data_IF_982385755887
#
_entry.id   IF_982385755887
#
_cell.length_a   1.000
_cell.length_b   1.000
_cell.length_c   1.000
_cell.angle_alpha   90.00
_cell.angle_beta   90.00
_cell.angle_gamma   90.00
#
_symmetry.space_group_name_H-M   'P 1'
#
loop_
_entity.id
_entity.type
_entity.pdbx_description
1 polymer ?
#
# COMPACT_ATOMS: atom_id res chain seq x y z
N UNK A 1 18.15 15.75 13.79
CA UNK A 1 17.03 14.31 13.11
C UNK A 1 16.39 14.02 13.60
N UNK A 2 15.34 13.98 12.94
CA UNK A 2 14.67 13.24 13.79
C UNK A 2 14.48 11.60 13.59
N UNK A 3 14.96 11.28 15.04
CA UNK A 3 15.48 9.81 15.04
C UNK A 3 14.51 8.82 14.81
N UNK A 4 14.97 7.81 13.96
CA UNK A 4 14.44 6.72 12.98
C UNK A 4 13.56 6.78 11.87
N UNK A 5 13.17 8.27 11.68
CA UNK A 5 12.38 8.41 10.46
C UNK A 5 13.08 9.10 9.20
N UNK A 6 13.09 8.90 7.90
CA UNK A 6 13.32 9.67 7.13
C UNK A 6 12.65 11.15 6.61
N UNK A 7 12.01 11.53 6.73
CA UNK A 7 11.34 13.42 7.09
C UNK A 7 10.39 13.17 8.07
N UNK A 8 10.12 14.59 7.71
CA UNK A 8 8.84 15.30 8.59
C UNK A 8 7.43 14.84 8.20
N UNK A 9 7.53 14.63 6.74
CA UNK A 9 6.46 14.18 6.16
C UNK A 9 6.03 12.58 6.79
N UNK A 10 7.18 12.25 6.60
CA UNK A 10 6.57 10.60 7.69
C UNK A 10 6.10 10.58 8.68
N UNK A 11 6.27 11.27 9.60
CA UNK A 11 6.19 11.53 10.83
C UNK A 11 4.32 11.77 10.56
N UNK A 12 4.46 13.15 10.14
CA UNK A 12 2.89 13.34 10.24
C UNK A 12 2.02 12.39 9.42
N UNK A 13 2.27 11.67 8.63
CA UNK A 13 1.60 9.98 8.11
C UNK A 13 1.42 9.22 9.45
N UNK A 14 2.67 8.94 10.27
CA UNK A 14 2.75 8.20 11.03
C UNK A 14 1.47 8.41 12.09
N UNK A 15 1.60 9.79 12.73
CA UNK A 15 0.52 10.34 13.61
C UNK A 15 -1.01 10.33 12.80
N UNK A 16 -1.56 10.53 11.54
CA UNK A 16 -2.54 10.41 10.73
C UNK A 16 -2.79 8.85 11.20
N UNK A 17 -1.87 7.78 11.05
CA UNK A 17 -2.14 6.20 11.08
C UNK A 17 -2.61 6.03 12.31
N UNK A 18 -1.96 6.57 13.23
CA UNK A 18 -2.13 6.20 14.61
C UNK A 18 -4.04 7.23 14.86
N UNK A 19 -3.71 8.16 14.84
CA UNK A 19 -5.20 9.03 14.55
C UNK A 19 -6.44 8.05 14.19
N UNK A 20 -6.06 7.71 13.03
CA UNK A 20 -7.30 6.90 12.25
C UNK A 20 -7.46 5.59 13.29
N UNK A 21 -6.13 4.83 13.27
CA UNK A 21 -6.38 3.38 13.77
C UNK A 21 -7.46 3.70 15.18
N UNK A 22 -6.79 4.91 15.67
CA UNK A 22 -8.23 5.11 16.82
C UNK A 22 -9.34 5.28 16.87
N UNK A 23 -9.67 6.10 15.97
CA UNK A 23 -10.66 6.79 15.93
C UNK A 23 -11.73 6.73 15.07
N UNK A 24 -11.41 5.78 13.57
CA UNK A 24 -11.84 5.42 12.38
C UNK A 24 -13.36 4.72 12.67
N UNK A 25 -13.27 3.56 13.46
CA UNK A 25 -14.31 2.92 13.79
C UNK A 25 -15.79 3.87 14.26
N UNK A 26 -15.12 4.36 15.47
CA UNK A 26 -16.34 5.64 15.68
C UNK A 26 -16.80 6.11 14.92
N UNK A 27 -16.13 7.15 14.15
CA UNK A 27 -16.29 8.16 13.18
C UNK A 27 -17.25 7.33 11.87
N UNK A 28 -16.96 6.03 11.78
CA UNK A 28 -17.45 4.97 10.50
C UNK A 28 -18.96 4.79 10.93
N UNK A 29 -19.60 4.21 12.53
CA UNK A 29 -20.71 4.14 12.72
C UNK A 29 -21.35 5.31 12.55
N UNK A 30 -20.72 6.74 12.97
CA UNK A 30 -21.67 7.62 12.69
C UNK A 30 -22.15 8.07 10.87
N UNK A 31 -21.02 7.80 10.46
CA UNK A 31 -20.93 8.17 9.00
C UNK A 31 -22.26 6.99 8.43
N UNK A 32 -22.54 5.88 9.06
CA UNK A 32 -23.13 5.09 8.79
C UNK A 32 -24.97 4.96 9.16
N UNK A 33 -24.92 6.02 10.21
CA UNK A 33 -25.75 6.21 10.97
C UNK A 33 -26.72 7.41 10.40
N UNK A 34 -25.84 8.46 9.81
CA UNK A 34 -25.98 9.68 8.93
C UNK A 34 -26.26 9.00 7.52
N UNK A 35 -26.10 8.17 6.60
CA UNK A 35 -26.12 8.03 5.57
C UNK A 35 -27.54 6.76 5.26
N UNK A 36 -27.70 6.26 6.19
CA UNK A 36 -28.90 5.51 6.58
C UNK A 36 -30.06 6.02 5.42
N UNK A 37 -31.05 5.27 5.04
CA UNK A 37 -32.47 5.88 4.52
C UNK A 37 -33.76 5.71 5.99
N UNK A 38 -32.96 4.44 6.53
CA UNK A 38 -34.21 3.92 7.72
C UNK A 38 -34.30 5.60 8.66
N UNK A 39 -33.55 5.81 9.21
CA UNK A 39 -33.75 6.82 10.21
C UNK A 39 -34.12 8.21 9.62
N UNK A 40 -35.01 9.28 10.81
CA UNK A 40 -35.52 10.45 10.43
C UNK A 40 -34.47 11.50 10.72
N UNK A 41 -34.33 12.22 9.50
CA UNK A 41 -33.68 13.30 9.65
C UNK A 41 -33.00 14.12 10.89
N UNK A 42 -33.89 14.18 11.75
CA UNK A 42 -33.72 14.47 13.35
C UNK A 42 -32.70 13.97 13.59
N UNK A 43 -32.28 12.79 13.91
CA UNK A 43 -31.48 11.83 14.61
C UNK A 43 -30.39 11.41 13.68
N UNK A 44 -30.10 11.93 12.24
CA UNK A 44 -29.36 12.31 11.20
C UNK A 44 -28.23 13.48 11.66
N UNK A 45 -28.97 14.61 11.88
CA UNK A 45 -28.82 15.68 12.44
C UNK A 45 -27.58 15.79 13.58
N UNK A 46 -28.34 15.14 14.51
CA UNK A 46 -27.59 14.32 16.06
C UNK A 46 -26.46 14.06 15.55
N UNK A 47 -26.36 12.72 14.99
CA UNK A 47 -24.90 12.15 14.38
C UNK A 47 -24.25 12.95 13.67
N UNK A 48 -24.73 14.13 12.87
CA UNK A 48 -23.21 14.63 12.11
C UNK A 48 -23.23 15.68 13.36
N UNK A 49 -23.21 16.46 13.58
CA UNK A 49 -23.06 17.43 14.89
C UNK A 49 -22.10 16.75 15.97
N UNK A 50 -22.88 15.51 16.85
CA UNK A 50 -21.66 15.00 17.31
C UNK A 50 -20.05 14.30 16.22
N UNK A 51 -20.51 13.95 15.36
CA UNK A 51 -19.34 13.94 14.33
C UNK A 51 -18.44 14.60 14.21
N UNK A 52 -18.70 15.89 14.12
CA UNK A 52 -17.96 16.67 13.99
C UNK A 52 -17.08 17.99 15.53
N UNK A 53 -17.80 17.59 16.48
CA UNK A 53 -17.74 17.94 17.88
C UNK A 53 -16.54 17.13 18.42
N UNK A 54 -16.67 15.54 17.66
CA UNK A 54 -15.88 15.01 17.98
C UNK A 54 -14.53 14.73 17.80
N UNK A 55 -14.20 14.99 16.51
CA UNK A 55 -12.99 14.26 15.30
C UNK A 55 -12.94 15.33 14.74
N UNK A 56 -11.40 15.75 14.40
CA UNK A 56 -10.60 16.65 13.74
C UNK A 56 -10.69 15.82 11.94
N UNK A 57 -10.45 16.69 11.29
CA UNK A 57 -10.32 15.98 9.55
C UNK A 57 -9.31 15.09 9.43
N UNK A 58 -7.78 15.48 10.42
CA UNK A 58 -6.91 14.19 10.28
C UNK A 58 -7.20 12.46 10.37
N UNK A 59 -8.20 12.67 10.93
CA UNK A 59 -8.84 11.08 11.21
C UNK A 59 -9.41 10.27 10.56
N UNK A 60 -9.56 11.19 9.32
CA UNK A 60 -9.91 10.76 7.59
C UNK A 60 -9.17 9.60 7.00
N UNK A 61 -9.65 8.62 6.26
CA UNK A 61 -8.48 7.80 5.80
C UNK A 61 -7.97 8.24 4.39
N UNK A 62 -8.52 9.27 3.68
CA UNK A 62 -7.92 9.70 3.09
C UNK A 62 -6.81 10.56 2.60
N UNK A 63 -6.70 11.16 4.19
CA UNK A 63 -5.66 12.24 4.44
C UNK A 63 -4.29 11.27 4.63
N UNK A 64 -4.21 9.70 4.46
CA UNK A 64 -3.10 8.93 4.63
C UNK A 64 -2.66 8.65 3.16
N UNK A 65 -1.31 8.75 3.00
CA UNK A 65 -0.68 8.70 1.62
C UNK A 65 0.20 7.18 1.66
N UNK A 66 0.13 6.39 0.85
CA UNK A 66 1.22 5.59 0.50
C UNK A 66 2.16 5.87 0.49
N UNK A 67 3.36 6.17 1.37
CA UNK A 67 4.88 6.56 0.91
C UNK A 67 6.08 5.50 0.68
N UNK A 68 6.71 5.83 0.38
CA UNK A 68 7.78 4.59 0.48
C UNK A 68 8.38 4.67 2.21
N UNK A 69 8.40 3.10 2.56
CA UNK A 69 8.80 2.96 4.14
C UNK A 69 10.35 3.79 3.91
N UNK A 70 11.52 3.45 2.77
CA UNK A 70 12.45 3.98 3.27
C UNK A 70 12.70 5.23 3.03
N UNK A 71 12.02 6.01 2.06
CA UNK A 71 12.64 7.28 1.67
C UNK A 71 11.36 8.86 2.17
N UNK A 72 10.26 8.05 2.21
CA UNK A 72 9.04 8.62 2.23
C UNK A 72 8.72 9.66 1.01
N UNK A 73 9.03 9.02 0.15
CA UNK A 73 8.54 9.34 -1.33
C UNK A 73 7.14 9.36 -1.58
N UNK A 74 6.05 10.39 -1.78
CA UNK A 74 4.69 10.43 -2.46
C UNK A 74 4.26 9.01 -2.82
N UNK A 75 4.80 9.50 -4.20
CA UNK A 75 4.29 9.10 -5.61
C UNK A 75 5.07 7.77 -6.39
N UNK A 76 5.07 7.20 -7.28
CA UNK A 76 5.47 6.04 -7.66
C UNK A 76 5.55 5.07 -6.60
N UNK A 77 5.10 4.45 -5.39
CA UNK A 77 5.29 3.50 -4.77
C UNK A 77 4.47 2.37 -5.21
N UNK A 78 5.34 1.31 -5.33
CA UNK A 78 4.91 0.17 -5.42
C UNK A 78 3.92 -0.98 -4.05
N UNK A 79 3.04 -0.78 -3.96
CA UNK A 79 2.13 -0.50 -2.86
C UNK A 79 2.38 -2.34 -2.38
N UNK A 80 2.77 -3.19 -3.00
CA UNK A 80 2.84 -4.55 -2.62
C UNK A 80 4.16 -4.92 -2.12
N UNK A 81 5.03 -3.80 -1.84
CA UNK A 81 6.37 -3.81 -1.43
C UNK A 81 6.66 -2.39 -0.42
N UNK A 82 5.82 -1.53 -0.27
CA UNK A 82 5.45 -0.61 0.45
C UNK A 82 7.06 0.59 -0.17
N UNK A 83 7.45 0.34 -1.06
CA UNK A 83 8.80 0.65 -1.85
C UNK A 83 8.60 2.01 -2.86
N UNK A 84 9.42 3.20 -2.78
CA UNK A 84 8.93 4.00 -4.33
C UNK A 84 10.10 3.43 -4.75
N UNK A 85 9.76 3.61 -6.49
CA UNK A 85 10.22 2.82 -7.35
C UNK A 85 11.50 2.76 -7.73
N UNK A 86 12.59 3.68 -6.90
CA UNK A 86 13.55 3.75 -7.29
C UNK A 86 14.24 3.10 -6.68
N UNK A 87 14.35 3.05 -5.20
CA UNK A 87 15.14 1.86 -4.20
C UNK A 87 14.34 0.60 -4.62
N UNK A 88 12.74 -0.06 -4.94
CA UNK A 88 11.88 -0.95 -5.36
C UNK A 88 13.18 -1.61 -6.64
N UNK A 89 13.29 -0.31 -7.33
CA UNK A 89 14.29 -1.19 -9.17
C UNK A 89 16.11 -1.04 -8.03
N UNK A 90 16.32 -0.45 -7.31
CA UNK A 90 17.72 -0.86 -6.59
C UNK A 90 17.83 -2.69 -6.33
N UNK A 91 16.41 -2.05 -5.51
CA UNK A 91 17.01 -3.89 -4.77
C UNK A 91 16.75 -5.11 -5.79
N UNK A 92 15.79 -4.72 -7.11
CA UNK A 92 15.72 -5.32 -7.74
C UNK A 92 16.67 -6.02 -8.84
N UNK A 93 17.65 -4.97 -8.91
CA UNK A 93 19.10 -4.83 -10.28
C UNK A 93 19.73 -5.72 -9.42
N UNK A 94 20.18 -5.20 -7.85
CA UNK A 94 21.15 -5.97 -7.13
C UNK A 94 20.40 -7.60 -6.71
N UNK A 95 19.17 -7.83 -7.00
CA UNK A 95 19.16 -9.59 -6.60
C UNK A 95 19.07 -9.41 -4.99
N UNK A 96 18.35 -8.15 -4.71
CA UNK A 96 17.94 -8.36 -2.97
C UNK A 96 16.61 -8.98 -2.69
N UNK A 97 15.90 -9.13 -3.55
CA UNK A 97 14.50 -9.56 -3.89
C UNK A 97 14.61 -10.56 -4.59
N UNK A 98 13.87 -11.99 -3.53
CA UNK A 98 13.32 -12.86 -4.08
C UNK A 98 11.97 -12.81 -5.25
N UNK A 99 12.52 -13.46 -6.61
CA UNK A 99 11.92 -13.71 -7.39
C UNK A 99 11.64 -12.78 -8.25
N UNK A 100 12.07 -11.52 -8.09
CA UNK A 100 12.13 -10.34 -8.82
C UNK A 100 13.01 -10.56 -10.87
N UNK A 101 12.78 -10.71 -11.27
CA UNK A 101 13.77 -11.08 -12.56
C UNK A 101 13.13 -9.79 -13.64
N UNK A 102 14.11 -9.73 -14.28
CA UNK A 102 13.63 -8.33 -15.82
C UNK A 102 12.80 -9.50 -16.58
N UNK A 103 11.46 -8.58 -17.27
CA UNK A 103 10.75 -9.16 -18.13
C UNK A 103 11.70 -9.29 -19.67
N UNK A 104 11.62 -10.76 -20.10
CA UNK A 104 12.71 -10.76 -21.30
C UNK A 104 11.85 -11.47 -22.62
N UNK A 105 10.77 -11.05 -23.29
CA UNK A 105 10.12 -10.77 -24.23
C UNK A 105 10.70 -10.51 -25.06
N UNK A 106 11.71 -11.55 -25.80
CA UNK A 106 12.11 -11.36 -27.13
C UNK A 106 11.42 -12.29 -27.97
N UNK A 107 11.54 -12.87 -29.32
CA UNK A 107 11.07 -13.84 -30.06
C UNK A 107 11.95 -15.32 -29.98
N UNK A 108 13.45 -14.83 -29.50
CA UNK A 108 14.28 -15.72 -29.33
C UNK A 108 14.32 -16.54 -28.09
N UNK A 109 13.87 -15.73 -27.40
CA UNK A 109 13.30 -16.92 -25.80
C UNK A 109 12.46 -17.48 -25.73
N UNK A 110 11.59 -18.18 -27.00
CA UNK A 110 10.62 -19.22 -27.19
C UNK A 110 11.70 -20.61 -27.27
N UNK A 111 12.42 -20.26 -28.24
CA UNK A 111 13.42 -21.47 -28.61
C UNK A 111 14.47 -21.98 -27.51
N UNK A 112 14.96 -21.01 -26.81
CA UNK A 112 16.28 -21.33 -25.43
C UNK A 112 14.35 -21.94 -24.27
N UNK A 113 13.68 -21.44 -24.26
CA UNK A 113 12.57 -22.09 -23.33
C UNK A 113 12.32 -23.55 -23.45
N UNK A 114 12.07 -23.68 -25.02
CA UNK A 114 11.64 -25.00 -25.34
C UNK A 114 13.07 -26.17 -25.34
N UNK A 115 14.02 -25.58 -25.50
CA UNK A 115 15.46 -26.34 -25.48
C UNK A 115 15.67 -26.60 -24.06
N UNK A 116 15.62 -25.50 -23.17
CA UNK A 116 15.86 -26.02 -22.10
C UNK A 116 14.82 -26.81 -21.06
N UNK A 117 13.15 -26.99 -21.85
CA UNK A 117 12.53 -27.64 -21.26
C UNK A 117 12.61 -29.40 -21.87
N UNK A 118 13.62 -29.54 -22.62
CA UNK A 118 13.53 -30.35 -23.82
C UNK A 118 14.59 -31.07 -22.90
N UNK A 119 16.06 -30.49 -22.57
CA UNK A 119 17.06 -31.36 -22.02
C UNK A 119 16.39 -31.65 -20.34
N UNK A 120 15.45 -30.52 -19.82
CA UNK A 120 15.32 -31.28 -18.29
C UNK A 120 14.43 -32.83 -18.86
N UNK A 121 13.56 -33.27 -19.64
CA UNK A 121 13.10 -34.20 -20.36
C UNK A 121 14.33 -35.25 -20.43
N UNK A 122 15.34 -34.99 -21.20
CA UNK A 122 16.10 -35.48 -21.44
C UNK A 122 17.00 -36.51 -20.14
N UNK A 123 17.67 -35.79 -19.45
CA UNK A 123 17.85 -35.95 -18.03
C UNK A 123 16.80 -36.52 -17.21
N UNK A 124 15.67 -37.04 -17.09
CA UNK A 124 14.91 -37.59 -16.28
C UNK A 124 14.76 -38.66 -17.18
N UNK A 125 14.91 -39.04 -19.05
CA UNK A 125 14.79 -40.25 -19.19
C UNK A 125 15.90 -40.81 -19.63
N UNK A 126 16.82 -40.71 -19.52
CA UNK A 126 18.48 -41.50 -19.11
C UNK A 126 18.44 -42.34 -17.57
N UNK A 127 18.61 -43.63 -17.78
CA UNK A 127 18.16 -44.38 -16.50
C UNK A 127 19.46 -44.08 -15.54
#
# INVERSE_FOLDING_TARGET
>A
KLVGYPGRMMLRDIKRRTLIRQYWPKRFRYQLLRKNMIFPESFKNYCREEEFSTFTNETQPWWRWNRCALTSRQWGVVEQYRLGRIMWRRFADYNQMSGVMRSTFDRYTRQNTEMMSRERRIIREDP
#
